data_IF_910753391150
#
_entry.id   IF_910753391150
#
_cell.length_a   1.000
_cell.length_b   1.000
_cell.length_c   1.000
_cell.angle_alpha   90.00
_cell.angle_beta   90.00
_cell.angle_gamma   90.00
#
_symmetry.space_group_name_H-M   'P 1'
#
loop_
_entity.id
_entity.type
_entity.pdbx_description
1 polymer ?
#
# COMPACT_ATOMS: atom_id res chain seq x y z
N UNK A 1 -0.64 -1.87 10.02
CA UNK A 1 -1.89 -2.67 10.07
C UNK A 1 -1.40 -3.90 9.21
N UNK A 2 -2.11 -4.93 9.24
CA UNK A 2 -1.93 -6.18 8.07
C UNK A 2 -2.50 -5.92 7.03
N UNK A 3 -2.63 -6.38 5.68
CA UNK A 3 -2.54 -6.08 4.28
C UNK A 3 -2.05 -7.22 3.03
N UNK A 4 -2.62 -7.59 2.16
CA UNK A 4 -2.38 -8.20 1.78
C UNK A 4 -2.13 -7.12 -0.22
N UNK A 5 -0.98 -7.71 0.03
CA UNK A 5 -0.53 -6.86 -2.03
C UNK A 5 -0.12 -7.73 -2.81
N UNK A 6 -0.49 -6.83 -4.06
CA UNK A 6 -0.84 -7.62 -5.08
C UNK A 6 0.07 -7.20 -6.18
N UNK A 7 0.86 -7.64 -6.87
CA UNK A 7 1.16 -6.93 -7.78
C UNK A 7 0.47 -6.63 -9.13
N UNK A 8 0.18 -4.88 -9.78
CA UNK A 8 -0.41 -4.84 -10.94
C UNK A 8 1.19 -4.18 -12.18
N UNK A 9 0.51 -4.37 -13.27
CA UNK A 9 0.92 -3.44 -14.37
C UNK A 9 1.48 -2.13 -14.12
N UNK A 10 2.31 -1.51 -15.25
CA UNK A 10 2.53 -0.27 -14.85
C UNK A 10 2.70 0.60 -13.79
N UNK A 11 4.23 -0.47 -12.72
CA UNK A 11 4.48 -0.26 -11.64
C UNK A 11 3.68 0.07 -10.44
N UNK A 12 2.59 -0.59 -10.64
CA UNK A 12 0.91 0.02 -9.06
C UNK A 12 1.17 -1.73 -8.53
N UNK A 13 0.71 -1.53 -7.51
CA UNK A 13 0.08 -2.18 -6.31
C UNK A 13 -1.31 -1.96 -5.94
N UNK A 14 -1.95 -3.31 -6.10
CA UNK A 14 -3.32 -3.20 -4.93
C UNK A 14 -2.87 -4.03 -3.71
N UNK A 15 -3.33 -3.10 -2.67
CA UNK A 15 -3.29 -2.88 -1.37
C UNK A 15 -4.55 -2.92 -0.62
N UNK A 16 -5.12 -4.25 -0.09
CA UNK A 16 -6.05 -4.71 0.64
C UNK A 16 -6.01 -4.64 2.34
N UNK A 17 -6.27 -3.78 2.98
CA UNK A 17 -5.98 -3.64 4.00
C UNK A 17 -7.22 -4.68 5.03
N UNK A 18 -6.81 -6.22 5.93
CA UNK A 18 -7.64 -6.62 6.64
C UNK A 18 -9.10 -6.35 7.79
N UNK A 19 -8.44 -4.87 7.48
CA UNK A 19 -9.54 -3.69 8.62
C UNK A 19 -9.71 -2.57 7.78
N UNK A 20 -10.87 -1.66 7.94
CA UNK A 20 -11.02 -0.53 7.06
C UNK A 20 -9.97 0.20 7.83
N UNK A 21 -9.65 1.20 6.93
CA UNK A 21 -8.47 2.48 7.33
C UNK A 21 -9.34 3.76 6.88
N UNK A 22 -8.84 5.10 7.94
CA UNK A 22 -9.94 6.05 7.38
C UNK A 22 -8.92 6.71 7.45
N UNK A 23 -9.01 7.94 6.52
CA UNK A 23 -8.31 9.09 5.53
C UNK A 23 -6.95 9.03 4.76
N UNK A 24 -7.40 7.54 4.41
CA UNK A 24 -6.50 6.97 2.85
C UNK A 24 -6.37 8.50 1.89
N UNK A 25 -5.58 8.71 1.51
CA UNK A 25 -5.39 10.10 0.52
C UNK A 25 -4.65 10.38 -0.50
N UNK A 26 -5.17 9.91 -2.20
CA UNK A 26 -4.27 9.96 -3.28
C UNK A 26 -2.89 11.42 -2.80
N UNK A 27 -1.45 10.99 -3.34
CA UNK A 27 -0.50 12.00 -3.09
C UNK A 27 0.17 11.48 -1.63
N UNK A 28 -0.89 11.01 -0.78
CA UNK A 28 0.44 10.38 0.10
C UNK A 28 1.09 9.65 -0.10
N UNK A 29 2.85 8.97 0.74
CA UNK A 29 3.36 7.98 0.61
C UNK A 29 2.73 6.55 1.29
N UNK A 30 2.82 5.07 0.71
CA UNK A 30 2.80 4.07 1.45
C UNK A 30 4.35 3.36 1.82
N UNK A 31 4.54 2.89 2.65
CA UNK A 31 5.53 2.19 3.11
C UNK A 31 5.05 0.63 3.48
N UNK A 32 5.42 -0.56 2.96
CA UNK A 32 5.51 -1.70 3.03
C UNK A 32 6.43 -2.45 4.05
N UNK A 33 5.98 -3.20 4.99
CA UNK A 33 7.21 -3.44 5.88
C UNK A 33 6.72 -4.88 6.27
N UNK A 34 7.69 -6.10 5.98
CA UNK A 34 8.00 -7.30 6.70
C UNK A 34 8.38 -7.42 7.72
N UNK A 35 7.67 -7.55 9.08
CA UNK A 35 8.38 -7.12 10.34
C UNK A 35 8.97 -6.23 10.36
N UNK A 36 10.28 -6.21 10.55
CA UNK A 36 11.10 -4.62 10.79
C UNK A 36 11.43 -4.30 9.10
N UNK A 37 11.47 -5.42 8.37
CA UNK A 37 11.58 -4.67 7.17
C UNK A 37 11.40 -3.77 5.78
N UNK A 38 11.71 -2.62 5.48
CA UNK A 38 10.74 -2.24 4.51
C UNK A 38 11.47 -2.92 3.27
N UNK A 39 10.35 -3.27 2.48
CA UNK A 39 10.31 -4.28 1.37
C UNK A 39 9.54 -3.56 0.06
N UNK A 40 9.16 -1.94 0.47
CA UNK A 40 8.89 -1.03 -0.50
C UNK A 40 7.90 -0.31 -0.19
N UNK A 41 7.26 0.26 -1.13
CA UNK A 41 6.48 1.88 -1.08
C UNK A 41 6.06 2.40 -2.73
N UNK A 42 5.70 3.34 -2.43
CA UNK A 42 4.45 4.22 -3.22
C UNK A 42 3.84 5.21 -2.89
N UNK A 43 3.39 5.91 -4.45
CA UNK A 43 2.63 7.06 -4.02
C UNK A 43 0.52 6.20 -3.95
N UNK A 44 0.36 7.03 -2.62
CA UNK A 44 -1.06 6.67 -3.06
C UNK A 44 -1.78 7.20 -3.95
N UNK A 45 -2.78 6.53 -5.18
CA UNK A 45 -3.14 7.03 -6.42
C UNK A 45 -4.70 7.14 -6.25
N UNK A 46 -4.98 7.42 -7.23
CA UNK A 46 -6.67 7.24 -7.20
C UNK A 46 -7.35 6.20 -8.57
N UNK A 47 -7.55 5.60 -7.97
CA UNK A 47 -8.07 4.51 -9.02
C UNK A 47 -8.39 5.30 -10.31
#
# INVERSE_FOLDING_TARGET
>A
ALATISALPDNRARIVFDEPQAAITPGQATVFYNGEEVVGGGWIVKN
#
